data_IF_733665489817
#
_entry.id   IF_733665489817
#
_cell.length_a   1.000
_cell.length_b   1.000
_cell.length_c   1.000
_cell.angle_alpha   90.00
_cell.angle_beta   90.00
_cell.angle_gamma   90.00
#
_symmetry.space_group_name_H-M   'P 1'
#
loop_
_entity.id
_entity.type
_entity.pdbx_description
1 polymer ?
#
# COMPACT_ATOMS: atom_id res chain seq x y z
N UNK A 1 82.46 -20.68 26.76
CA UNK A 1 81.01 -20.20 27.44
C UNK A 1 80.17 -20.15 25.82
N UNK A 2 79.01 -20.94 26.39
CA UNK A 2 78.00 -20.43 25.96
C UNK A 2 76.98 -19.51 26.47
N UNK A 3 76.54 -18.98 25.72
CA UNK A 3 75.33 -18.54 25.17
C UNK A 3 74.57 -18.72 24.28
N UNK A 4 73.26 -19.49 25.51
CA UNK A 4 71.86 -19.42 24.82
C UNK A 4 71.00 -18.22 24.53
N UNK A 5 70.25 -18.16 23.34
CA UNK A 5 69.65 -17.22 23.42
C UNK A 5 68.11 -17.38 23.25
N UNK A 6 67.84 -17.58 24.27
CA UNK A 6 66.12 -17.33 24.73
C UNK A 6 65.39 -17.10 23.30
N UNK A 7 64.29 -17.50 22.41
CA UNK A 7 63.79 -17.08 21.45
C UNK A 7 62.32 -16.67 22.61
N UNK A 8 61.64 -16.03 22.69
CA UNK A 8 60.17 -15.59 23.01
C UNK A 8 59.41 -15.37 21.98
N UNK A 9 58.58 -16.54 21.80
CA UNK A 9 57.30 -16.89 20.68
C UNK A 9 56.27 -15.97 21.27
N UNK A 10 55.90 -14.66 20.82
CA UNK A 10 54.74 -14.45 21.80
C UNK A 10 53.51 -14.54 20.35
N UNK A 11 52.71 -15.58 20.68
CA UNK A 11 51.32 -15.88 19.66
C UNK A 11 50.51 -15.02 20.23
N UNK A 12 50.03 -14.14 19.14
CA UNK A 12 49.11 -13.06 19.02
C UNK A 12 47.78 -13.96 18.26
N UNK A 13 46.64 -14.43 19.48
CA UNK A 13 46.00 -14.69 18.69
C UNK A 13 44.35 -13.56 18.80
N UNK A 14 44.27 -13.49 17.19
CA UNK A 14 43.44 -13.24 16.98
C UNK A 14 42.14 -13.22 17.26
N UNK A 15 41.40 -12.38 18.48
CA UNK A 15 39.94 -13.23 18.68
C UNK A 15 39.08 -12.29 18.04
N UNK A 16 38.47 -13.13 16.78
CA UNK A 16 37.95 -12.50 15.78
C UNK A 16 36.54 -12.40 16.26
N UNK A 17 35.75 -10.62 16.72
CA UNK A 17 34.49 -10.76 17.03
C UNK A 17 33.88 -10.55 15.44
N UNK A 18 32.83 -11.28 15.36
CA UNK A 18 31.73 -11.53 14.81
C UNK A 18 30.39 -10.78 15.23
N UNK A 19 31.23 -9.27 14.81
CA UNK A 19 29.61 -8.41 14.65
C UNK A 19 28.08 -9.01 14.50
N UNK A 20 27.82 -9.58 14.94
CA UNK A 20 26.34 -10.17 14.35
C UNK A 20 25.58 -8.54 14.30
N UNK A 21 25.80 -8.21 13.35
CA UNK A 21 24.82 -7.01 13.34
C UNK A 21 23.41 -7.99 13.04
N UNK A 22 22.41 -8.05 13.96
CA UNK A 22 21.08 -8.35 13.73
C UNK A 22 20.75 -6.76 13.55
N UNK A 23 20.45 -6.67 12.30
CA UNK A 23 19.53 -5.63 11.68
C UNK A 23 18.13 -6.32 12.29
N UNK A 24 17.74 -5.43 13.50
CA UNK A 24 16.60 -5.49 14.05
C UNK A 24 15.38 -5.17 13.17
N UNK A 25 14.59 -5.11 12.56
CA UNK A 25 13.50 -4.84 11.70
C UNK A 25 13.03 -3.52 13.25
N UNK A 26 13.23 -2.26 12.60
CA UNK A 26 12.99 -1.47 13.36
C UNK A 26 11.45 -1.31 13.09
N UNK A 27 10.52 -1.86 14.45
CA UNK A 27 9.46 -1.66 14.76
C UNK A 27 8.71 -0.16 14.19
N UNK A 28 8.31 -0.42 13.23
CA UNK A 28 7.58 1.19 12.30
C UNK A 28 6.67 1.74 13.74
N UNK A 29 7.09 2.80 13.90
CA UNK A 29 6.04 3.26 14.50
C UNK A 29 4.82 3.86 13.71
N UNK A 30 3.22 3.25 14.24
CA UNK A 30 2.12 3.63 13.67
C UNK A 30 1.42 4.82 13.76
N UNK A 31 0.93 5.48 13.15
CA UNK A 31 0.58 6.34 12.88
C UNK A 31 -1.53 6.22 12.81
N UNK A 32 -2.10 7.13 12.68
CA UNK A 32 -3.53 7.22 12.78
C UNK A 32 -4.22 7.91 11.86
N UNK A 33 -4.34 8.00 10.69
CA UNK A 33 -5.46 8.58 10.05
C UNK A 33 -6.79 8.74 10.46
N UNK A 34 -7.32 10.13 10.56
CA UNK A 34 -8.85 10.29 11.25
C UNK A 34 -9.28 11.32 9.81
N UNK A 35 -10.37 10.89 9.64
CA UNK A 35 -10.95 12.41 8.54
C UNK A 35 -11.77 13.07 9.08
N UNK A 36 -11.43 14.28 8.61
CA UNK A 36 -11.74 15.52 8.44
C UNK A 36 -12.74 16.02 9.35
N UNK A 37 -14.47 15.22 9.11
CA UNK A 37 -15.26 15.30 9.56
C UNK A 37 -15.86 14.10 10.38
N UNK A 38 -14.87 13.44 10.70
CA UNK A 38 -14.81 12.10 12.08
C UNK A 38 -15.19 10.64 11.21
N UNK A 39 -16.00 10.42 10.00
CA UNK A 39 -16.59 9.55 9.70
C UNK A 39 -15.71 8.05 9.41
N UNK A 40 -14.45 8.59 9.29
CA UNK A 40 -13.72 6.75 9.97
C UNK A 40 -12.11 7.29 9.96
N UNK A 41 -11.22 6.14 10.39
CA UNK A 41 -10.39 6.22 10.70
C UNK A 41 -9.42 4.49 10.23
N UNK A 42 -8.11 5.22 9.81
CA UNK A 42 -7.68 3.56 9.96
C UNK A 42 -5.93 3.77 10.46
N UNK A 43 -4.84 3.38 10.15
CA UNK A 43 -3.86 3.12 11.14
C UNK A 43 -2.89 2.58 10.13
N UNK A 44 -1.71 3.29 10.07
CA UNK A 44 -0.40 3.38 9.01
C UNK A 44 0.71 3.44 9.37
N UNK A 45 1.83 2.49 9.00
CA UNK A 45 3.05 2.73 9.39
C UNK A 45 3.63 4.63 9.06
N UNK A 46 4.17 5.24 9.98
CA UNK A 46 4.57 6.60 10.21
C UNK A 46 5.90 7.25 9.17
N UNK A 47 6.55 5.94 8.44
CA UNK A 47 7.12 6.24 6.70
C UNK A 47 6.17 6.31 5.77
N UNK A 48 5.28 6.13 5.93
CA UNK A 48 4.22 6.42 4.57
C UNK A 48 3.88 7.71 4.48
N UNK A 49 3.78 8.07 3.23
CA UNK A 49 3.13 9.37 2.79
C UNK A 49 1.50 9.26 3.19
N UNK A 50 1.28 10.50 3.21
CA UNK A 50 -0.64 10.62 3.60
C UNK A 50 -1.07 11.65 3.02
N UNK A 51 -2.27 11.22 1.83
CA UNK A 51 -2.56 12.32 1.34
C UNK A 51 -4.01 12.19 1.47
N UNK A 52 -4.73 13.56 1.85
CA UNK A 52 -5.90 13.76 2.25
C UNK A 52 -7.19 14.58 1.57
N UNK A 53 -8.37 14.63 1.57
CA UNK A 53 -9.20 15.71 0.79
C UNK A 53 -8.35 16.92 0.36
N UNK A 54 -8.57 17.26 -0.11
CA UNK A 54 -7.35 19.05 -0.68
C UNK A 54 -6.33 19.00 -0.91
N UNK A 55 -5.99 17.84 -0.77
CA UNK A 55 -4.20 17.63 -0.45
C UNK A 55 -3.96 16.60 -1.35
N UNK A 56 -4.19 15.79 -2.09
CA UNK A 56 -4.07 15.09 -3.49
C UNK A 56 -3.21 15.08 -4.21
N UNK A 57 -3.10 16.01 -4.85
CA UNK A 57 -2.06 16.67 -5.53
C UNK A 57 -0.71 15.86 -5.28
N UNK A 58 0.04 16.02 -4.31
CA UNK A 58 1.38 15.70 -3.73
C UNK A 58 1.61 14.14 -3.97
N UNK A 59 0.16 13.09 -3.94
CA UNK A 59 0.18 11.86 -3.94
C UNK A 59 0.44 11.23 -5.28
N UNK A 60 0.46 12.09 -6.58
CA UNK A 60 0.12 11.86 -7.60
C UNK A 60 1.80 10.99 -8.34
N UNK A 61 2.44 9.99 -8.37
CA UNK A 61 3.70 9.67 -8.34
C UNK A 61 4.27 8.85 -9.76
N UNK A 62 3.08 8.87 -10.19
CA UNK A 62 3.18 8.06 -11.64
C UNK A 62 2.14 8.66 -12.93
N UNK A 63 2.37 7.86 -14.38
CA UNK A 63 1.78 7.63 -15.68
C UNK A 63 0.23 6.95 -15.03
N UNK A 64 0.29 6.75 -13.99
CA UNK A 64 -1.47 5.59 -13.37
C UNK A 64 -1.39 6.47 -11.82
N UNK A 65 -1.73 7.15 -12.03
CA UNK A 65 -2.42 7.51 -10.16
C UNK A 65 -2.82 6.53 -9.64
N UNK A 66 -2.27 6.27 -8.47
CA UNK A 66 -2.46 5.53 -7.31
C UNK A 66 -3.14 6.37 -6.54
N UNK A 67 -3.58 7.72 -6.14
CA UNK A 67 -4.26 8.58 -5.61
C UNK A 67 -5.25 8.77 -6.03
N UNK A 68 -6.61 8.87 -6.38
CA UNK A 68 -8.03 9.23 -6.86
C UNK A 68 -7.51 10.91 -6.48
N UNK A 69 -7.97 11.96 -7.59
CA UNK A 69 -8.23 13.22 -6.98
C UNK A 69 -9.01 13.55 -6.27
N UNK A 70 -10.47 12.42 -6.11
CA UNK A 70 -11.60 12.59 -5.73
C UNK A 70 -11.70 11.77 -4.36
N UNK A 71 -10.21 11.26 -3.47
CA UNK A 71 -10.01 9.98 -3.02
C UNK A 71 -9.97 10.83 -1.31
N UNK A 72 -11.17 10.75 -0.64
CA UNK A 72 -10.96 11.23 0.91
C UNK A 72 -9.68 11.39 1.34
N UNK A 73 -9.25 9.95 1.21
CA UNK A 73 -7.39 9.47 2.01
C UNK A 73 -6.77 8.70 0.97
N UNK A 74 -5.53 8.89 1.18
CA UNK A 74 -4.73 7.90 0.59
C UNK A 74 -3.27 8.02 0.83
N UNK A 75 -3.08 6.22 1.35
CA UNK A 75 -1.45 6.31 1.72
C UNK A 75 -0.99 6.10 0.46
N UNK A 76 0.49 6.66 0.29
CA UNK A 76 1.65 5.82 -0.54
C UNK A 76 2.60 4.63 0.28
N UNK A 77 2.66 3.98 -0.34
CA UNK A 77 4.20 3.04 -0.06
C UNK A 77 5.21 4.04 -1.36
N UNK A 78 6.32 4.52 -0.68
CA UNK A 78 7.06 5.57 -1.47
C UNK A 78 7.91 4.53 -2.14
N UNK A 79 7.87 4.62 -3.75
CA UNK A 79 8.67 3.79 -4.34
C UNK A 79 10.21 3.58 -3.98
N UNK A 80 10.56 4.58 -3.37
CA UNK A 80 12.36 4.72 -2.83
C UNK A 80 12.35 3.62 -1.75
N UNK A 81 11.31 3.21 -1.33
CA UNK A 81 11.67 1.84 -0.43
C UNK A 81 11.97 0.22 -0.99
N UNK A 82 11.29 0.81 -2.66
CA UNK A 82 12.01 -0.86 -3.30
C UNK A 82 12.73 0.31 -5.02
N UNK A 83 13.90 1.05 -4.48
CA UNK A 83 14.79 1.22 -5.57
C UNK A 83 15.24 0.57 -6.18
N UNK A 84 15.45 0.09 -7.70
CA UNK A 84 15.90 -0.63 -8.81
C UNK A 84 14.91 -1.81 -8.96
N UNK A 85 13.34 -1.96 -8.35
CA UNK A 85 12.03 -2.65 -8.90
C UNK A 85 11.62 -2.19 -10.20
N UNK A 86 10.59 -3.23 -10.73
CA UNK A 86 10.14 -2.59 -11.10
C UNK A 86 8.37 -2.34 -10.90
N UNK A 87 8.66 -2.30 -9.34
CA UNK A 87 7.48 -0.87 -8.48
C UNK A 87 7.17 0.00 -8.92
N UNK A 88 5.80 0.42 -9.47
CA UNK A 88 5.86 2.36 -9.87
C UNK A 88 5.54 2.76 -8.35
N UNK A 89 4.22 2.07 -7.65
CA UNK A 89 3.72 2.93 -6.67
C UNK A 89 3.23 1.43 -5.96
N UNK A 90 2.60 1.97 -4.89
CA UNK A 90 1.18 0.89 -4.02
C UNK A 90 0.52 1.88 -3.10
N UNK A 91 -0.34 1.75 -2.90
CA UNK A 91 -1.58 2.42 -2.39
C UNK A 91 -2.61 1.80 -1.70
N UNK A 92 -3.06 2.61 -0.50
CA UNK A 92 -4.53 2.60 -0.05
C UNK A 92 -5.41 3.55 -0.20
N UNK A 93 -6.20 3.86 -0.54
CA UNK A 93 -7.15 4.95 -0.61
C UNK A 93 -8.48 4.30 -0.05
N UNK A 94 -9.68 5.65 0.75
CA UNK A 94 -10.54 5.49 0.87
C UNK A 94 -11.38 7.09 -0.12
N UNK A 95 -12.07 6.61 -0.84
CA UNK A 95 -12.92 7.36 -1.50
C UNK A 95 -14.84 7.42 -1.32
N UNK A 96 -15.63 8.32 -1.74
CA UNK A 96 -17.12 8.17 -1.56
C UNK A 96 -17.14 7.64 -3.32
N UNK A 97 -18.20 6.85 -3.19
CA UNK A 97 -18.82 6.28 -4.54
C UNK A 97 -19.98 7.43 -5.13
N UNK A 98 -19.64 8.34 -5.83
CA UNK A 98 -20.62 8.85 -6.03
C UNK A 98 -21.23 8.56 -8.15
N UNK A 99 -22.75 8.94 -7.91
CA UNK A 99 -22.93 8.37 -9.23
C UNK A 99 -22.76 9.50 -10.29
N UNK A 100 -23.24 9.32 -11.77
CA UNK A 100 -23.41 10.67 -12.90
C UNK A 100 -24.23 11.90 -11.72
N UNK A 101 -23.63 12.59 -11.80
CA UNK A 101 -23.94 14.31 -11.10
C UNK A 101 -23.99 14.28 -9.94
N UNK A 102 -22.91 13.84 -9.27
CA UNK A 102 -22.59 13.56 -7.98
C UNK A 102 -23.69 12.92 -6.94
N UNK A 103 -24.44 12.41 -7.54
CA UNK A 103 -25.67 11.94 -6.96
C UNK A 103 -25.04 10.25 -6.00
N UNK A 104 -25.96 10.30 -4.86
CA UNK A 104 -24.60 9.30 -3.95
C UNK A 104 -26.33 8.09 -4.43
N UNK A 105 -25.62 6.93 -3.88
CA UNK A 105 -25.84 5.31 -4.51
C UNK A 105 -27.60 5.79 -2.76
N UNK A 106 -28.12 5.19 -3.59
CA UNK A 106 -29.65 4.98 -2.15
C UNK A 106 -29.49 4.12 -1.47
N UNK A 107 -29.05 2.53 -1.86
CA UNK A 107 -29.03 1.52 -1.04
C UNK A 107 -27.71 0.63 -1.62
N UNK A 108 -27.76 -0.13 -1.09
CA UNK A 108 -26.53 -1.12 -1.05
C UNK A 108 -26.24 -1.63 -2.32
N UNK A 109 -27.22 -2.09 -2.99
CA UNK A 109 -27.31 -2.70 -4.76
C UNK A 109 -26.77 -1.58 -5.41
N UNK A 110 -27.26 -0.50 -5.44
CA UNK A 110 -26.71 1.00 -5.85
C UNK A 110 -24.72 1.01 -5.67
N UNK A 111 -24.58 0.61 -4.90
CA UNK A 111 -23.32 0.89 -4.27
C UNK A 111 -22.25 -0.26 -5.20
N UNK A 112 -22.86 -1.34 -5.23
CA UNK A 112 -21.69 -2.56 -5.31
C UNK A 112 -22.36 -2.47 -7.45
N UNK A 113 -23.61 -2.03 -7.77
CA UNK A 113 -23.63 -2.05 -9.16
C UNK A 113 -22.59 -1.31 -10.23
N UNK A 114 -21.95 -1.87 -11.18
CA UNK A 114 -21.26 -0.48 -11.83
C UNK A 114 -21.82 -0.15 -12.53
N UNK A 115 -21.05 1.50 -11.88
CA UNK A 115 -21.44 2.63 -12.80
C UNK A 115 -21.35 2.60 -14.48
N UNK A 116 -21.93 2.45 -15.81
CA UNK A 116 -21.45 2.62 -16.71
C UNK A 116 -20.34 3.47 -17.18
N UNK A 117 -20.23 4.48 -16.05
CA UNK A 117 -19.55 5.62 -16.33
C UNK A 117 -18.00 5.77 -15.58
N UNK A 118 -18.21 4.66 -14.83
CA UNK A 118 -17.19 4.34 -14.23
C UNK A 118 -16.08 4.23 -15.09
N UNK A 119 -14.58 5.07 -14.79
CA UNK A 119 -13.63 4.75 -15.29
C UNK A 119 -13.14 3.08 -15.69
N UNK A 120 -12.69 2.53 -16.73
CA UNK A 120 -12.23 1.24 -16.65
C UNK A 120 -11.58 0.36 -15.48
N UNK A 121 -10.40 0.94 -14.46
CA UNK A 121 -9.54 0.93 -13.74
C UNK A 121 -10.41 0.53 -12.24
N UNK A 122 -11.80 0.86 -12.30
CA UNK A 122 -12.29 0.52 -11.05
C UNK A 122 -13.74 -0.21 -11.22
N UNK A 123 -13.54 -0.85 -12.46
CA UNK A 123 -14.77 -1.72 -13.08
C UNK A 123 -13.80 -3.07 -12.24
N UNK A 124 -15.06 -3.48 -11.48
CA UNK A 124 -14.24 -4.99 -10.93
C UNK A 124 -14.71 -6.17 -11.76
N UNK A 125 -13.28 -7.12 -12.49
CA UNK A 125 -13.04 -8.01 -12.89
C UNK A 125 -13.31 -9.04 -12.86
N UNK A 126 -13.47 -8.96 -11.35
CA UNK A 126 -13.74 -10.47 -10.93
C UNK A 126 -14.55 -9.78 -9.51
N UNK A 127 -15.01 -10.77 -8.89
CA UNK A 127 -16.20 -11.25 -7.54
C UNK A 127 -15.50 -12.17 -6.32
N UNK A 128 -15.03 -12.08 -5.67
CA UNK A 128 -14.26 -12.48 -4.35
C UNK A 128 -15.41 -12.84 -3.22
N UNK A 129 -15.89 -13.54 -2.11
CA UNK A 129 -16.28 -13.57 -0.99
C UNK A 129 -16.50 -11.88 -0.47
N UNK A 130 -17.56 -11.48 0.31
CA UNK A 130 -17.27 -10.59 1.32
C UNK A 130 -16.53 -10.62 1.75
N UNK A 131 -16.27 -9.71 2.49
CA UNK A 131 -15.34 -9.14 3.56
C UNK A 131 -15.40 -8.65 4.89
N UNK A 132 -14.86 -8.79 6.18
CA UNK A 132 -15.99 -7.89 7.32
C UNK A 132 -14.51 -7.31 7.59
N UNK A 133 -14.45 -5.82 7.62
CA UNK A 133 -13.37 -4.46 7.66
C UNK A 133 -14.10 -3.95 9.23
N UNK A 134 -13.64 -3.50 9.83
CA UNK A 134 -14.01 -2.49 10.79
C UNK A 134 -15.40 -2.95 11.14
N UNK A 135 -16.05 -3.76 11.29
CA UNK A 135 -17.35 -4.34 11.71
C UNK A 135 -18.10 -4.38 10.63
N UNK A 136 -17.91 -4.13 9.02
CA UNK A 136 -18.56 -3.52 8.00
C UNK A 136 -18.56 -4.63 6.95
N UNK A 137 -19.75 -5.26 6.43
CA UNK A 137 -19.04 -6.11 5.08
C UNK A 137 -19.32 -5.39 4.27
N UNK A 138 -17.64 -5.65 3.24
CA UNK A 138 -17.74 -5.15 2.39
C UNK A 138 -17.66 -5.82 0.97
N UNK A 139 -18.04 -5.85 -0.13
CA UNK A 139 -18.40 -6.52 -1.24
C UNK A 139 -16.72 -5.73 -1.75
N UNK A 140 -15.95 -7.34 -1.60
CA UNK A 140 -14.67 -7.92 -2.71
C UNK A 140 -14.55 -8.29 -4.22
N UNK A 141 -13.77 -7.33 -5.06
CA UNK A 141 -13.10 -7.78 -6.11
C UNK A 141 -12.30 -7.01 -6.66
N UNK A 142 -11.71 -7.30 -7.54
CA UNK A 142 -10.40 -7.26 -8.30
C UNK A 142 -10.82 -6.20 -9.64
N UNK A 143 -9.28 -5.54 -9.89
CA UNK A 143 -9.76 -5.00 -11.10
C UNK A 143 -8.21 -4.64 -11.79
N UNK A 144 -7.82 -4.80 -13.21
CA UNK A 144 -6.93 -4.80 -13.16
C UNK A 144 -6.38 -3.95 -14.87
N UNK A 145 -5.43 -3.56 -15.05
CA UNK A 145 -4.96 -2.60 -16.22
C UNK A 145 -3.84 -2.59 -16.98
N UNK A 146 -3.70 -2.29 -17.87
CA UNK A 146 -2.09 -2.59 -18.60
C UNK A 146 -2.29 -1.26 -19.70
N UNK A 147 -1.37 0.01 -19.51
CA UNK A 147 -1.45 0.93 -20.37
C UNK A 147 -0.02 1.10 -20.83
N UNK A 148 0.41 1.41 -21.57
CA UNK A 148 1.71 2.20 -22.19
C UNK A 148 3.24 1.56 -21.35
N UNK A 149 2.78 0.19 -21.04
CA UNK A 149 3.90 -0.51 -20.45
C UNK A 149 3.95 -0.47 -18.84
N UNK A 150 2.69 0.40 -18.70
CA UNK A 150 2.62 -0.18 -17.04
C UNK A 150 1.03 -0.52 -16.78
N UNK A 151 1.52 -1.33 -15.36
CA UNK A 151 0.23 -2.41 -14.99
C UNK A 151 -0.46 -1.76 -13.77
N UNK A 152 -1.74 -1.78 -13.66
CA UNK A 152 -2.04 -2.37 -12.43
C UNK A 152 -3.05 -2.97 -12.34
N UNK A 153 -2.68 -3.19 -10.81
CA UNK A 153 -3.85 -4.37 -9.95
C UNK A 153 -4.56 -3.66 -8.96
N UNK A 154 -5.82 -4.11 -8.44
CA UNK A 154 -6.43 -3.19 -7.15
C UNK A 154 -7.61 -4.28 -6.74
N UNK A 155 -7.27 -4.27 -5.91
CA UNK A 155 -8.29 -5.06 -4.76
C UNK A 155 -9.32 -3.71 -4.36
N UNK A 156 -10.38 -3.93 -4.95
CA UNK A 156 -11.61 -3.12 -4.45
C UNK A 156 -12.30 -3.66 -3.56
N UNK A 157 -12.61 -2.72 -2.44
CA UNK A 157 -13.84 -3.08 -1.57
C UNK A 157 -15.03 -2.13 -1.49
N UNK A 158 -16.38 -2.60 -1.18
CA UNK A 158 -17.12 -1.50 -1.32
C UNK A 158 -18.76 -1.68 -0.29
N UNK A 159 -18.44 -0.91 0.26
CA UNK A 159 -20.03 -0.77 1.72
C UNK A 159 -20.54 0.29 1.46
N UNK A 160 -21.94 0.19 1.63
CA UNK A 160 -22.35 0.83 1.78
C UNK A 160 -22.98 1.17 3.60
N UNK A 161 -22.85 2.08 3.82
CA UNK A 161 -22.78 2.62 5.38
C UNK A 161 -23.45 4.05 5.31
N UNK A 162 -24.52 4.25 6.53
CA UNK A 162 -25.15 5.65 6.46
C UNK A 162 -25.21 6.31 5.61
N UNK A 163 -26.01 5.99 4.46
CA UNK A 163 -26.33 6.59 3.24
C UNK A 163 -26.22 6.23 2.01
N UNK A 164 -24.20 6.41 2.37
CA UNK A 164 -22.82 6.65 1.50
C UNK A 164 -22.17 5.42 1.21
N UNK A 165 -22.28 5.46 0.18
CA UNK A 165 -21.68 4.51 -0.63
C UNK A 165 -19.98 4.51 -0.30
N UNK A 166 -18.93 3.58 0.22
CA UNK A 166 -17.33 3.70 -0.15
C UNK A 166 -16.58 2.95 -0.77
N UNK A 167 -16.12 3.23 -0.98
CA UNK A 167 -14.43 2.52 -1.48
C UNK A 167 -13.48 2.46 -0.99
N UNK A 168 -12.94 1.16 -0.49
CA UNK A 168 -11.52 0.95 0.04
C UNK A 168 -11.19 0.37 -1.06
N UNK A 169 -9.97 1.04 -1.48
CA UNK A 169 -9.02 0.18 -2.28
C UNK A 169 -7.28 -0.19 -1.94
N UNK A 170 -6.92 -1.05 -2.19
CA UNK A 170 -5.37 -1.38 -2.42
C UNK A 170 -4.87 -1.52 -4.19
N UNK A 171 -4.55 -0.82 -4.24
CA UNK A 171 -3.64 -0.48 -5.86
C UNK A 171 -1.86 -0.47 -5.87
N UNK A 172 -1.30 -1.46 -6.52
CA UNK A 172 0.17 -1.31 -6.74
C UNK A 172 -0.05 -1.48 -8.23
N UNK A 173 0.77 -0.50 -8.57
CA UNK A 173 1.24 0.08 -9.97
C UNK A 173 2.50 -0.94 -10.53
N UNK A 174 3.07 -1.25 -11.71
CA UNK A 174 4.15 -1.79 -12.19
C UNK A 174 4.66 -1.05 -13.80
N UNK A 175 5.92 -0.84 -13.30
CA UNK A 175 6.61 -0.19 -15.18
C UNK A 175 7.56 -1.43 -15.72
N UNK A 176 7.21 -1.79 -16.56
CA UNK A 176 7.80 -2.82 -17.70
C UNK A 176 8.58 -2.44 -18.50
N UNK A 177 8.60 -1.17 -18.92
CA UNK A 177 9.51 -0.45 -20.11
C UNK A 177 10.98 0.10 -19.72
N UNK A 178 11.78 -0.88 -19.15
CA UNK A 178 12.74 -0.09 -19.21
C UNK A 178 13.90 -1.09 -19.45
N UNK A 179 14.85 -0.36 -20.31
CA UNK A 179 16.06 -1.15 -20.80
C UNK A 179 17.05 -0.31 -19.31
N UNK A 180 18.11 -1.36 -19.14
CA UNK A 180 17.86 -2.74 -19.28
C UNK A 180 16.36 -2.52 -17.95
N UNK A 181 15.85 -3.71 -18.39
CA UNK A 181 14.89 -4.21 -17.47
C UNK A 181 15.02 -4.10 -15.90
N UNK A 182 14.21 -3.67 -15.21
CA UNK A 182 14.03 -3.38 -13.62
C UNK A 182 13.81 -4.69 -13.11
N UNK A 183 14.12 -5.11 -12.07
CA UNK A 183 14.09 -6.56 -11.04
C UNK A 183 12.79 -6.26 -10.51
N UNK A 184 12.14 -7.66 -10.86
CA UNK A 184 10.35 -7.60 -9.91
C UNK A 184 11.03 -7.71 -8.61
N UNK A 185 10.26 -7.47 -7.98
CA UNK A 185 10.15 -7.45 -6.43
C UNK A 185 10.64 -9.06 -6.08
N UNK A 186 11.71 -9.08 -4.95
CA UNK A 186 11.63 -10.35 -4.40
C UNK A 186 10.81 -10.92 -3.51
N UNK A 187 10.46 -12.11 -3.36
CA UNK A 187 9.68 -12.60 -2.15
C UNK A 187 9.16 -11.93 -0.91
N UNK A 188 10.41 -11.54 -0.57
CA UNK A 188 10.27 -11.35 0.70
C UNK A 188 9.73 -9.56 0.78
N UNK A 189 10.60 -9.25 -0.47
CA UNK A 189 9.87 -7.32 -0.68
C UNK A 189 8.25 -7.37 -0.80
N UNK A 190 7.96 -8.63 -1.59
CA UNK A 190 6.22 -8.86 -2.12
C UNK A 190 5.91 -9.06 -0.64
N UNK A 191 5.83 -9.78 0.18
CA UNK A 191 5.23 -9.84 1.22
C UNK A 191 5.31 -8.96 1.94
N UNK A 192 6.51 -8.08 2.40
CA UNK A 192 6.44 -7.09 3.06
C UNK A 192 5.73 -5.86 2.60
N UNK A 193 5.35 -5.73 1.28
CA UNK A 193 4.16 -4.80 0.85
C UNK A 193 2.91 -4.90 1.06
N UNK A 194 2.70 -6.33 0.68
CA UNK A 194 1.07 -7.23 0.76
C UNK A 194 0.42 -7.06 2.30
N UNK A 195 1.63 -7.73 3.45
CA UNK A 195 1.63 -7.44 4.67
C UNK A 195 1.36 -6.06 5.18
N UNK A 196 1.75 -5.17 4.76
CA UNK A 196 1.64 -3.70 4.67
C UNK A 196 0.08 -3.13 4.50
N UNK A 197 0.09 -3.41 3.25
CA UNK A 197 -1.32 -2.56 3.02
C UNK A 197 -2.54 -3.55 3.34
N UNK A 198 -2.36 -5.40 3.53
CA UNK A 198 -3.42 -5.48 4.55
C UNK A 198 -3.34 -5.12 5.46
N UNK A 199 -2.73 -4.83 6.43
CA UNK A 199 -2.70 -4.01 8.24
C UNK A 199 -3.34 -2.37 7.62
N UNK A 200 -3.20 -2.08 6.52
CA UNK A 200 -3.67 -0.39 6.46
C UNK A 200 -5.39 -0.62 6.72
N UNK A 201 -5.60 -1.62 5.33
CA UNK A 201 -7.29 -2.10 5.06
C UNK A 201 -7.67 -2.65 6.55
N UNK A 202 -7.13 -3.25 7.14
CA UNK A 202 -7.91 -4.43 8.14
C UNK A 202 -7.82 -2.85 9.05
N UNK A 203 -7.46 -2.31 9.50
CA UNK A 203 -6.97 -0.89 10.51
C UNK A 203 -8.47 0.00 10.03
N UNK A 204 -9.10 -0.31 8.95
CA UNK A 204 -9.63 0.91 8.82
C UNK A 204 -11.42 0.72 9.42
N UNK A 205 -11.64 1.59 9.80
CA UNK A 205 -13.11 1.47 10.66
C UNK A 205 -13.69 3.08 10.35
N UNK A 206 -15.31 2.80 10.82
CA UNK A 206 -16.12 4.01 10.36
C UNK A 206 -16.27 4.70 11.74
N UNK A 207 -16.36 5.84 11.74
CA UNK A 207 -16.53 6.28 13.63
C UNK A 207 -18.24 6.17 13.16
N UNK A 208 -18.28 6.23 14.93
CA UNK A 208 -20.29 6.39 15.13
C UNK A 208 -20.50 7.86 15.37
#
# INVERSE_FOLDING_TARGET
MNRRTLALLVAVTWVSQAANAQQGASAHEISTFTAANGSFRFSYPSGLQVCAEGKIQPCIYSYIPVCEQDALACVVYPEKEFADTNLGAASFQVREILREGNIPPTNADDCVTPNPNDQPRFLISARHPAEVIGGVSFIHGTSDGVAAGHAIKQDLYRAFHKQRCFELSVSVTWTNNFEPPLKTLSPPQQKQLDETMSTILHSFSFSD
#
